data_IF_371672601108
#
_entry.id   IF_371672601108
#
_cell.length_a   1.000
_cell.length_b   1.000
_cell.length_c   1.000
_cell.angle_alpha   90.00
_cell.angle_beta   90.00
_cell.angle_gamma   90.00
#
_symmetry.space_group_name_H-M   'P 1'
#
loop_
_entity.id
_entity.type
_entity.pdbx_description
1 polymer ?
#
# COMPACT_ATOMS: atom_id res chain seq x y z
N UNK A 1 -36.45 -20.91 -1.71
CA UNK A 1 -36.11 -19.33 -1.68
C UNK A 1 -37.20 -18.58 -1.62
N UNK A 2 -36.77 -17.09 -1.27
CA UNK A 2 -38.08 -16.47 -0.86
C UNK A 2 -37.50 -15.06 -1.15
N UNK A 3 -37.83 -15.00 -2.43
CA UNK A 3 -37.21 -13.61 -3.01
C UNK A 3 -38.46 -12.58 -4.13
N UNK A 4 -38.49 -11.18 -3.62
CA UNK A 4 -39.58 -10.57 -3.96
C UNK A 4 -40.65 -10.75 -3.33
N UNK A 5 -40.78 -10.92 -1.97
CA UNK A 5 -41.89 -11.42 -1.13
C UNK A 5 -42.07 -9.55 -0.27
N UNK A 6 -43.23 -10.11 -0.09
CA UNK A 6 -44.01 -8.70 0.94
C UNK A 6 -43.42 -9.33 2.54
N UNK A 7 -42.76 -9.99 2.64
CA UNK A 7 -42.79 -10.81 4.26
C UNK A 7 -41.75 -9.42 5.11
N UNK A 8 -42.09 -9.32 5.91
CA UNK A 8 -41.84 -8.41 7.11
C UNK A 8 -40.76 -8.76 8.16
N UNK A 9 -41.19 -10.05 8.77
CA UNK A 9 -40.86 -11.06 9.56
C UNK A 9 -40.11 -12.24 9.28
N UNK A 10 -38.97 -12.79 9.58
CA UNK A 10 -38.17 -14.12 9.59
C UNK A 10 -39.26 -14.76 10.76
N UNK A 11 -39.78 -15.34 10.68
CA UNK A 11 -40.67 -15.82 12.62
C UNK A 11 -39.19 -16.50 13.30
N UNK A 12 -39.84 -16.85 14.33
CA UNK A 12 -38.92 -17.80 14.93
C UNK A 12 -38.87 -19.20 15.04
N UNK A 13 -38.70 -19.97 14.32
CA UNK A 13 -38.50 -21.27 14.00
C UNK A 13 -38.58 -21.82 12.67
N UNK A 14 -38.70 -20.38 11.83
CA UNK A 14 -39.11 -20.24 10.43
C UNK A 14 -38.90 -21.67 10.05
N UNK A 15 -37.93 -22.10 10.21
CA UNK A 15 -37.35 -23.47 9.12
C UNK A 15 -36.97 -24.68 10.28
N UNK A 16 -37.40 -24.36 11.17
CA UNK A 16 -37.09 -25.72 12.00
C UNK A 16 -37.69 -26.77 11.86
N UNK A 17 -37.23 -27.98 11.63
CA UNK A 17 -37.21 -29.66 11.56
C UNK A 17 -37.29 -29.67 9.80
N UNK A 18 -36.78 -28.92 8.98
CA UNK A 18 -36.26 -29.45 7.45
C UNK A 18 -34.98 -29.80 7.56
N UNK A 19 -35.12 -31.10 7.90
CA UNK A 19 -33.93 -31.89 8.13
C UNK A 19 -33.17 -32.01 6.85
N UNK A 20 -33.93 -32.37 5.23
CA UNK A 20 -33.54 -32.18 4.26
C UNK A 20 -32.79 -30.98 3.81
N UNK A 21 -33.30 -29.80 3.84
CA UNK A 21 -32.71 -28.55 3.78
C UNK A 21 -31.23 -28.16 3.57
N UNK A 22 -30.60 -27.97 2.22
CA UNK A 22 -29.54 -27.94 2.53
C UNK A 22 -29.11 -26.08 1.89
N UNK A 23 -30.00 -25.71 1.16
CA UNK A 23 -29.57 -23.80 1.13
C UNK A 23 -31.51 -23.47 1.61
N UNK A 24 -30.68 -22.12 1.80
CA UNK A 24 -31.91 -20.73 1.68
C UNK A 24 -31.48 -19.66 1.46
N UNK A 25 -32.39 -18.80 0.49
CA UNK A 25 -31.97 -17.58 -0.30
C UNK A 25 -33.12 -17.14 0.13
N UNK A 26 -32.89 -15.86 0.76
CA UNK A 26 -33.66 -14.73 1.21
C UNK A 26 -33.36 -13.64 0.74
N UNK A 27 -33.77 -12.86 -1.19
CA UNK A 27 -33.18 -12.21 -2.09
C UNK A 27 -33.95 -11.05 -2.47
N UNK A 28 -34.01 -9.57 -2.48
CA UNK A 28 -35.01 -8.76 -2.78
C UNK A 28 -36.05 -8.73 -2.11
N UNK A 29 -36.11 -8.77 -0.84
CA UNK A 29 -37.35 -8.73 0.20
C UNK A 29 -37.18 -7.02 1.09
N UNK A 30 -37.48 -5.69 0.31
CA UNK A 30 -37.60 -4.66 0.57
C UNK A 30 -38.30 -4.47 2.01
N UNK A 31 -39.29 -5.38 1.77
CA UNK A 31 -40.07 -5.03 3.46
C UNK A 31 -39.82 -5.68 4.61
N UNK A 32 -38.32 -6.77 4.51
CA UNK A 32 -38.10 -7.61 5.63
C UNK A 32 -37.09 -6.44 6.61
N UNK A 33 -37.41 -6.86 7.58
CA UNK A 33 -37.35 -5.91 8.52
C UNK A 33 -36.46 -6.93 9.86
N UNK A 34 -36.98 -7.53 10.46
CA UNK A 34 -36.00 -8.09 11.93
C UNK A 34 -36.12 -10.04 10.99
N UNK A 35 -35.28 -10.86 11.55
CA UNK A 35 -34.67 -12.06 11.41
C UNK A 35 -34.75 -12.59 13.00
N UNK A 36 -35.97 -13.02 13.36
CA UNK A 36 -36.36 -14.01 14.53
C UNK A 36 -35.65 -14.42 15.55
N UNK A 37 -35.22 -15.19 16.39
CA UNK A 37 -34.43 -15.93 17.05
C UNK A 37 -34.66 -17.39 16.49
N UNK A 38 -34.05 -18.21 16.75
CA UNK A 38 -33.93 -19.64 16.12
C UNK A 38 -34.44 -19.85 14.39
N UNK A 39 -34.73 -18.94 13.32
CA UNK A 39 -34.97 -18.82 12.42
C UNK A 39 -34.17 -20.08 11.69
N UNK A 40 -33.03 -19.95 11.81
CA UNK A 40 -31.88 -21.07 11.37
C UNK A 40 -31.65 -21.95 12.15
N UNK A 41 -31.87 -22.79 12.61
CA UNK A 41 -32.03 -23.81 13.93
C UNK A 41 -31.99 -25.74 13.97
N UNK A 42 -31.32 -25.91 14.15
CA UNK A 42 -31.12 -27.78 13.81
C UNK A 42 -31.33 -28.23 12.89
N UNK A 43 -30.54 -27.70 11.68
CA UNK A 43 -30.43 -27.72 10.21
C UNK A 43 -29.24 -28.79 9.60
N UNK A 44 -28.99 -29.78 10.41
CA UNK A 44 -27.71 -30.67 9.50
C UNK A 44 -27.33 -30.76 8.53
N UNK A 45 -28.12 -30.95 7.34
CA UNK A 45 -27.61 -30.67 6.03
C UNK A 45 -27.37 -29.23 4.93
N UNK A 46 -28.28 -28.47 6.36
CA UNK A 46 -27.75 -26.48 5.43
C UNK A 46 -26.13 -26.16 5.40
N UNK A 47 -26.10 -26.26 3.78
CA UNK A 47 -24.63 -25.85 3.98
C UNK A 47 -24.68 -24.52 3.42
N UNK A 48 -25.86 -23.56 2.74
CA UNK A 48 -26.08 -22.36 2.12
C UNK A 48 -27.30 -21.66 2.64
N UNK A 49 -26.40 -20.17 2.93
CA UNK A 49 -27.34 -19.30 3.61
C UNK A 49 -27.46 -17.85 2.81
N UNK A 50 -28.13 -17.13 2.02
CA UNK A 50 -28.23 -16.14 1.03
C UNK A 50 -29.00 -15.36 1.48
N UNK A 51 -28.68 -14.32 2.34
CA UNK A 51 -29.53 -13.07 2.97
C UNK A 51 -28.91 -11.49 1.60
N UNK A 52 -29.59 -11.12 0.51
CA UNK A 52 -29.31 -10.20 -0.36
C UNK A 52 -30.21 -9.94 -0.41
N UNK A 53 -30.26 -7.96 -0.85
CA UNK A 53 -30.56 -7.18 -0.75
C UNK A 53 -32.17 -6.85 0.07
N UNK A 54 -32.03 -6.90 1.18
CA UNK A 54 -33.05 -6.62 2.36
C UNK A 54 -32.98 -4.82 2.72
N UNK A 55 -33.02 -3.98 2.10
CA UNK A 55 -32.48 -2.80 2.28
C UNK A 55 -32.98 -2.30 3.75
N UNK A 56 -34.09 -3.02 3.77
CA UNK A 56 -34.69 -2.92 5.19
C UNK A 56 -34.48 -3.42 6.80
N UNK A 57 -33.59 -4.73 6.18
CA UNK A 57 -33.40 -5.23 7.43
C UNK A 57 -32.55 -4.61 8.58
N UNK A 58 -32.76 -4.62 9.44
CA UNK A 58 -31.68 -3.81 10.58
C UNK A 58 -31.70 -4.46 11.41
N UNK A 59 -32.22 -5.34 11.54
CA UNK A 59 -32.31 -6.52 13.19
C UNK A 59 -31.36 -8.15 13.00
N UNK A 60 -31.03 -8.86 12.97
CA UNK A 60 -30.91 -10.48 13.05
C UNK A 60 -30.88 -10.56 14.64
N UNK A 61 -31.84 -11.09 14.83
CA UNK A 61 -31.55 -11.88 16.58
C UNK A 61 -30.03 -12.37 16.88
N UNK A 62 -29.70 -12.61 18.18
CA UNK A 62 -28.45 -12.93 18.55
C UNK A 62 -28.48 -14.57 18.87
N UNK A 63 -29.63 -15.05 18.24
CA UNK A 63 -30.16 -16.66 18.26
C UNK A 63 -30.82 -17.06 17.51
N UNK A 64 -30.56 -16.33 16.25
CA UNK A 64 -31.24 -16.38 14.52
C UNK A 64 -30.41 -17.67 13.79
N UNK A 65 -29.06 -17.65 14.80
CA UNK A 65 -28.09 -18.62 13.77
C UNK A 65 -27.91 -19.66 14.91
N UNK A 66 -28.75 -21.10 15.05
CA UNK A 66 -27.89 -22.20 16.17
C UNK A 66 -27.95 -23.50 15.11
N UNK A 67 -26.43 -23.96 15.95
CA UNK A 67 -26.01 -25.80 15.30
C UNK A 67 -26.75 -25.74 14.01
N UNK A 68 -25.80 -25.57 12.80
CA UNK A 68 -25.41 -25.87 11.54
C UNK A 68 -24.34 -26.13 11.15
N UNK A 69 -24.24 -27.35 11.27
CA UNK A 69 -22.87 -28.40 11.48
C UNK A 69 -22.25 -28.65 9.87
N UNK A 70 -23.32 -28.21 8.65
CA UNK A 70 -22.92 -28.76 8.09
C UNK A 70 -22.98 -27.02 7.31
N UNK A 71 -22.67 -26.09 7.84
CA UNK A 71 -22.59 -24.89 7.02
C UNK A 71 -21.51 -24.65 6.45
N UNK A 72 -21.42 -24.15 5.28
CA UNK A 72 -20.10 -23.98 4.55
C UNK A 72 -20.22 -22.29 3.78
N UNK A 73 -21.31 -21.72 3.42
CA UNK A 73 -21.10 -20.39 3.26
C UNK A 73 -22.67 -19.95 3.83
N UNK A 74 -22.65 -18.36 4.03
CA UNK A 74 -23.23 -17.45 4.88
C UNK A 74 -23.28 -16.10 4.09
N UNK A 75 -23.97 -16.30 3.47
CA UNK A 75 -23.77 -14.28 2.52
C UNK A 75 -25.13 -13.37 3.11
N UNK A 76 -24.55 -12.47 3.77
CA UNK A 76 -25.54 -11.17 4.26
C UNK A 76 -24.83 -9.92 3.14
N UNK A 77 -25.42 -9.62 2.39
CA UNK A 77 -25.18 -8.21 1.53
C UNK A 77 -26.50 -7.13 1.18
N UNK A 78 -25.65 -6.32 1.09
CA UNK A 78 -26.90 -5.05 0.61
C UNK A 78 -28.35 -5.27 1.65
N UNK A 79 -27.39 -5.18 2.87
CA UNK A 79 -28.90 -5.27 3.73
C UNK A 79 -28.52 -3.47 4.82
N UNK A 80 -29.95 -3.26 6.13
CA UNK A 80 -29.62 -2.25 6.71
C UNK A 80 -29.03 -2.60 8.21
N UNK A 81 -28.39 -3.69 8.26
CA UNK A 81 -28.07 -4.11 9.94
C UNK A 81 -27.01 -3.13 10.06
N UNK A 82 -26.86 -2.75 11.35
CA UNK A 82 -26.26 -2.12 11.90
C UNK A 82 -25.32 -2.77 12.88
N UNK A 83 -25.05 -3.88 13.06
CA UNK A 83 -24.22 -4.94 13.81
C UNK A 83 -24.19 -6.06 12.95
N UNK A 84 -22.77 -6.89 13.13
CA UNK A 84 -22.45 -7.82 12.66
C UNK A 84 -23.51 -9.51 13.07
N UNK A 85 -23.97 -10.29 12.19
CA UNK A 85 -24.81 -11.46 12.94
C UNK A 85 -24.46 -12.17 14.16
N UNK A 86 -24.69 -12.49 15.18
CA UNK A 86 -24.14 -13.38 16.09
C UNK A 86 -23.87 -14.54 15.84
N UNK A 87 -22.54 -15.58 15.87
CA UNK A 87 -22.17 -16.63 14.93
C UNK A 87 -22.39 -17.58 16.16
N UNK A 88 -21.79 -17.06 17.18
CA UNK A 88 -21.13 -17.88 18.51
C UNK A 88 -22.11 -19.20 18.41
N UNK A 89 -22.95 -19.50 18.15
CA UNK A 89 -24.07 -20.65 18.08
C UNK A 89 -24.12 -21.78 17.13
N UNK A 90 -23.40 -21.37 15.95
CA UNK A 90 -23.42 -22.23 14.99
C UNK A 90 -22.31 -23.27 14.58
N UNK A 91 -21.65 -23.15 14.90
CA UNK A 91 -20.58 -24.64 15.13
C UNK A 91 -20.57 -25.18 14.52
N UNK A 92 -20.38 -24.56 13.42
CA UNK A 92 -20.27 -26.19 11.98
C UNK A 92 -18.72 -27.12 11.78
N UNK A 93 -18.78 -27.85 11.41
CA UNK A 93 -17.81 -28.76 11.13
C UNK A 93 -16.89 -28.43 10.08
N UNK A 94 -17.45 -27.51 9.13
CA UNK A 94 -16.73 -27.49 7.68
C UNK A 94 -16.36 -26.10 7.69
N UNK A 95 -15.30 -25.52 7.06
CA UNK A 95 -14.68 -24.74 6.54
C UNK A 95 -15.46 -24.01 5.81
N UNK A 96 -15.76 -22.15 6.94
CA UNK A 96 -17.02 -21.43 6.16
C UNK A 96 -16.38 -19.97 5.96
N UNK A 97 -16.84 -19.63 4.64
CA UNK A 97 -16.94 -18.87 4.15
C UNK A 97 -17.87 -17.71 4.65
N UNK A 98 -17.95 -16.73 5.98
CA UNK A 98 -18.61 -15.92 6.21
C UNK A 98 -18.52 -14.86 5.03
N UNK A 99 -19.39 -14.22 4.40
CA UNK A 99 -19.03 -13.14 3.65
C UNK A 99 -20.48 -12.23 3.67
N UNK A 100 -19.75 -10.95 4.45
CA UNK A 100 -20.38 -9.50 4.61
C UNK A 100 -20.34 -8.53 3.75
N UNK A 101 -20.75 -7.55 2.95
CA UNK A 101 -20.35 -7.27 2.19
C UNK A 101 -21.55 -6.29 2.13
N UNK A 102 -21.25 -4.43 1.50
CA UNK A 102 -22.18 -3.63 1.01
C UNK A 102 -23.21 -3.53 1.80
N UNK A 103 -23.00 -3.87 3.26
CA UNK A 103 -23.55 -3.16 4.75
C UNK A 103 -23.05 -2.30 5.38
N UNK A 104 -23.47 -0.86 5.10
CA UNK A 104 -22.98 0.77 5.14
C UNK A 104 -23.02 1.15 6.25
N UNK A 105 -23.91 0.12 7.07
CA UNK A 105 -24.43 0.57 8.68
C UNK A 105 -23.94 -0.42 9.62
N UNK A 106 -22.53 -1.13 9.22
CA UNK A 106 -21.67 -2.28 10.14
C UNK A 106 -20.95 -1.41 10.31
N UNK A 107 -20.55 -0.76 11.74
CA UNK A 107 -19.30 0.13 12.01
C UNK A 107 -18.26 -0.27 12.82
N UNK A 108 -18.50 -1.25 14.15
CA UNK A 108 -17.52 -1.89 14.92
C UNK A 108 -17.62 -3.53 14.37
N UNK A 109 -16.65 -3.95 14.26
CA UNK A 109 -15.99 -5.24 14.97
C UNK A 109 -15.58 -5.63 16.42
N UNK A 110 -16.71 -6.30 16.83
CA UNK A 110 -16.40 -6.40 18.32
C UNK A 110 -16.01 -7.54 18.54
N UNK A 111 -15.64 -7.37 20.38
CA UNK A 111 -14.46 -8.77 20.46
C UNK A 111 -15.26 -9.70 20.44
N UNK A 112 -14.24 -11.28 20.32
CA UNK A 112 -15.18 -12.49 19.68
C UNK A 112 -16.38 -12.30 18.46
N UNK A 113 -16.02 -11.64 17.53
CA UNK A 113 -17.33 -11.38 17.02
C UNK A 113 -17.91 -13.02 16.37
N UNK A 114 -16.36 -13.31 16.16
CA UNK A 114 -16.42 -14.82 15.05
C UNK A 114 -16.45 -16.35 15.94
N UNK A 115 -15.99 -15.99 17.24
CA UNK A 115 -15.84 -17.34 17.96
C UNK A 115 -16.98 -17.81 17.87
N UNK A 116 -16.62 -19.46 17.84
CA UNK A 116 -17.92 -20.34 17.49
C UNK A 116 -18.31 -20.48 15.88
N UNK A 117 -18.05 -19.86 14.91
CA UNK A 117 -18.58 -20.23 13.92
C UNK A 117 -18.15 -20.95 13.21
N UNK A 118 -17.11 -21.98 13.27
CA UNK A 118 -16.79 -23.14 12.66
C UNK A 118 -15.90 -23.76 13.77
N UNK A 119 -15.72 -24.81 13.63
CA UNK A 119 -13.90 -25.57 14.71
C UNK A 119 -12.69 -26.13 13.63
N UNK A 120 -13.12 -25.74 12.28
CA UNK A 120 -12.54 -25.61 10.91
C UNK A 120 -11.99 -24.17 10.68
N UNK A 121 -11.28 -24.28 9.57
CA UNK A 121 -10.99 -22.98 9.38
C UNK A 121 -12.07 -22.10 8.07
N UNK A 122 -11.75 -20.40 8.58
CA UNK A 122 -12.33 -19.83 8.13
C UNK A 122 -12.32 -18.87 7.21
N UNK A 123 -12.71 -18.30 6.28
CA UNK A 123 -12.62 -16.82 5.48
C UNK A 123 -13.96 -16.09 5.35
N UNK A 124 -12.82 -14.57 6.04
CA UNK A 124 -14.41 -13.80 6.36
C UNK A 124 -13.83 -12.63 5.39
N UNK A 125 -14.93 -12.59 4.88
CA UNK A 125 -15.34 -11.25 3.88
C UNK A 125 -15.94 -9.94 4.12
N UNK A 126 -15.35 -8.99 5.04
CA UNK A 126 -16.12 -7.83 5.84
C UNK A 126 -15.67 -6.94 4.81
N UNK A 127 -15.38 -6.73 2.98
CA UNK A 127 -15.04 -5.38 2.65
C UNK A 127 -16.53 -4.95 2.13
N UNK A 128 -16.07 -3.15 1.14
CA UNK A 128 -17.37 -2.82 1.37
C UNK A 128 -18.18 -2.32 2.37
N UNK A 129 -18.30 -2.31 3.48
CA UNK A 129 -19.14 -2.40 4.38
C UNK A 129 -18.60 -0.84 5.34
N UNK A 130 -19.50 -0.30 6.17
CA UNK A 130 -19.63 1.00 7.16
C UNK A 130 -18.05 0.84 8.18
N UNK A 131 -17.31 -0.16 8.19
CA UNK A 131 -16.28 -0.74 9.43
C UNK A 131 -15.74 0.73 9.58
N UNK A 132 -15.46 1.60 10.96
CA UNK A 132 -14.74 2.43 11.60
C UNK A 132 -13.57 1.85 12.40
N UNK A 133 -14.22 0.83 13.02
CA UNK A 133 -13.52 0.53 14.52
C UNK A 133 -13.40 -1.02 14.74
N UNK A 134 -12.49 -1.94 14.80
CA UNK A 134 -12.48 -2.97 15.49
C UNK A 134 -12.02 -3.23 16.59
N UNK A 135 -12.49 -3.80 17.73
CA UNK A 135 -11.83 -4.02 18.68
C UNK A 135 -10.91 -5.50 19.42
N UNK A 136 -9.84 -5.03 20.27
CA UNK A 136 -9.38 -5.88 20.71
C UNK A 136 -9.86 -7.28 20.31
N UNK A 137 -9.08 -8.67 20.53
CA UNK A 137 -9.67 -9.60 20.52
C UNK A 137 -10.85 -9.96 19.49
N UNK A 138 -10.95 -9.00 18.90
CA UNK A 138 -12.25 -8.76 17.39
C UNK A 138 -12.00 -10.50 17.22
N UNK A 139 -11.02 -11.35 16.86
CA UNK A 139 -11.08 -12.27 16.26
C UNK A 139 -10.55 -13.53 16.58
N UNK A 140 -10.74 -13.33 18.20
CA UNK A 140 -10.62 -14.71 18.85
C UNK A 140 -11.00 -16.35 18.85
N UNK A 141 -10.14 -16.55 19.59
CA UNK A 141 -10.97 -18.31 18.98
C UNK A 141 -10.81 -19.25 17.57
N UNK A 142 -10.60 -17.87 16.72
CA UNK A 142 -10.62 -18.47 15.25
C UNK A 142 -9.61 -18.72 14.57
N UNK A 143 -10.00 -19.84 13.57
CA UNK A 143 -8.71 -20.13 12.50
C UNK A 143 -8.90 -19.29 11.25
N UNK A 144 -8.14 -18.67 11.00
CA UNK A 144 -8.39 -17.62 9.89
C UNK A 144 -7.58 -17.95 8.51
N UNK A 145 -7.81 -18.17 7.45
CA UNK A 145 -6.86 -18.22 6.06
C UNK A 145 -7.56 -17.06 5.31
N UNK A 146 -7.78 -16.26 5.49
CA UNK A 146 -8.59 -15.19 5.01
C UNK A 146 -9.17 -13.98 5.65
N UNK A 147 -8.55 -13.30 5.75
CA UNK A 147 -9.54 -11.82 6.12
C UNK A 147 -9.52 -10.57 5.26
N UNK A 148 -10.87 -10.37 4.90
CA UNK A 148 -10.81 -8.99 4.07
C UNK A 148 -11.36 -7.70 4.53
N UNK A 149 -10.91 -6.67 4.73
CA UNK A 149 -11.34 -5.86 5.46
C UNK A 149 -11.21 -4.48 4.26
N UNK A 150 -10.76 -4.89 2.56
CA UNK A 150 -10.92 -3.83 2.03
C UNK A 150 -12.12 -3.51 1.60
N UNK A 151 -11.86 -1.74 1.10
CA UNK A 151 -13.34 -0.92 1.32
C UNK A 151 -13.81 -0.79 1.72
N UNK A 152 -13.67 -0.47 3.48
CA UNK A 152 -13.88 0.02 4.38
C UNK A 152 -12.99 1.40 4.52
N UNK A 153 -13.50 2.55 3.83
CA UNK A 153 -13.00 3.51 3.74
C UNK A 153 -13.01 4.44 4.82
N UNK A 154 -13.36 3.96 6.10
CA UNK A 154 -13.37 5.20 7.89
C UNK A 154 -12.59 4.01 8.57
N UNK A 155 -11.86 2.74 8.24
CA UNK A 155 -11.15 2.30 8.93
C UNK A 155 -9.57 2.82 9.18
N UNK A 156 -9.21 3.65 9.92
CA UNK A 156 -8.36 4.39 10.43
C UNK A 156 -6.88 3.35 11.36
N UNK A 157 -7.27 2.30 11.94
CA UNK A 157 -7.01 1.21 12.98
C UNK A 157 -7.07 0.06 13.30
N UNK A 158 -6.10 -0.15 13.10
CA UNK A 158 -6.16 -2.03 13.33
C UNK A 158 -5.03 -1.65 14.89
N UNK A 159 -6.04 -2.66 15.75
CA UNK A 159 -5.47 -2.53 16.97
C UNK A 159 -4.33 -3.35 16.94
N UNK A 160 -3.26 -3.25 18.35
CA UNK A 160 -2.25 -4.51 18.25
C UNK A 160 -2.61 -5.86 18.74
N UNK A 161 -3.72 -6.27 19.30
CA UNK A 161 -4.29 -7.26 19.70
C UNK A 161 -5.31 -7.97 19.41
N UNK A 162 -5.31 -7.13 18.14
CA UNK A 162 -6.55 -7.89 16.99
C UNK A 162 -6.76 -8.84 16.32
N UNK A 163 -5.37 -9.74 16.36
CA UNK A 163 -5.40 -11.18 16.07
C UNK A 163 -4.74 -12.09 17.31
N UNK A 164 -4.69 -11.61 18.93
CA UNK A 164 -4.70 -12.18 19.66
C UNK A 164 -5.24 -13.11 20.45
N UNK A 165 -4.73 -14.51 20.05
CA UNK A 165 -5.71 -15.90 19.72
C UNK A 165 -6.33 -16.09 18.56
N UNK A 166 -6.38 -15.69 17.51
CA UNK A 166 -6.84 -16.26 16.57
C UNK A 166 -5.07 -16.76 15.70
N UNK A 167 -5.55 -17.88 15.13
CA UNK A 167 -4.54 -18.20 13.95
C UNK A 167 -4.65 -18.13 13.13
N UNK A 168 -3.72 -17.79 12.01
CA UNK A 168 -3.53 -16.83 11.24
C UNK A 168 -3.93 -15.16 10.98
N UNK A 169 -4.09 -14.65 10.25
CA UNK A 169 -4.56 -14.66 9.19
C UNK A 169 -3.65 -15.28 7.70
N UNK A 170 -4.00 -16.12 6.97
CA UNK A 170 -3.01 -16.66 6.22
C UNK A 170 -2.98 -15.17 4.60
N UNK A 171 -4.37 -14.92 4.50
CA UNK A 171 -4.35 -13.55 3.49
C UNK A 171 -5.11 -12.45 4.16
N UNK A 172 -3.94 -11.33 4.12
CA UNK A 172 -5.06 -10.26 4.88
C UNK A 172 -5.40 -9.18 3.53
N UNK A 173 -6.08 -8.37 3.03
CA UNK A 173 -6.51 -7.45 2.35
C UNK A 173 -7.02 -6.27 3.33
N UNK A 174 -6.35 -5.00 3.10
CA UNK A 174 -6.62 -3.91 3.61
C UNK A 174 -7.03 -2.77 2.44
N UNK A 175 -7.01 -3.06 1.61
CA UNK A 175 -7.00 -2.11 0.23
C UNK A 175 -7.89 -1.01 0.95
N UNK A 176 -7.80 -0.28 0.10
CA UNK A 176 -8.66 0.88 -0.12
C UNK A 176 -9.43 1.57 1.25
N UNK A 177 -8.44 1.46 2.46
CA UNK A 177 -8.84 1.02 3.81
C UNK A 177 -8.33 2.97 4.28
N UNK A 178 -7.93 3.28 5.31
CA UNK A 178 -7.45 4.70 6.40
C UNK A 178 -6.50 4.06 6.98
N UNK A 179 -6.06 2.76 6.77
CA UNK A 179 -4.90 1.90 7.69
C UNK A 179 -3.85 2.86 8.09
N UNK A 180 -3.83 2.94 8.89
CA UNK A 180 -1.95 4.21 9.20
C UNK A 180 -1.23 2.88 9.95
N UNK A 181 -1.31 2.07 10.43
CA UNK A 181 -0.50 1.01 10.78
C UNK A 181 -0.88 -0.45 11.05
N UNK A 182 0.14 -1.03 11.12
CA UNK A 182 -0.01 -2.98 11.02
C UNK A 182 0.25 -3.30 12.43
N UNK A 183 -0.39 -4.25 12.92
CA UNK A 183 -0.34 -4.66 14.35
C UNK A 183 0.82 -5.08 14.78
N UNK A 184 1.51 -5.02 15.88
CA UNK A 184 2.47 -5.70 16.44
C UNK A 184 2.85 -7.04 16.38
N UNK A 185 1.70 -7.83 16.14
CA UNK A 185 1.27 -9.26 16.83
C UNK A 185 0.28 -9.99 16.30
N UNK A 186 0.46 -11.18 15.55
CA UNK A 186 -0.40 -12.12 14.84
C UNK A 186 0.08 -12.08 13.06
N UNK A 187 0.76 -11.25 12.73
CA UNK A 187 1.14 -10.52 11.48
C UNK A 187 2.42 -12.46 11.08
N UNK A 188 2.92 -13.32 11.87
CA UNK A 188 3.39 -14.27 11.55
C UNK A 188 3.31 -15.49 10.25
N UNK A 189 1.97 -15.77 10.36
CA UNK A 189 1.26 -16.51 9.46
C UNK A 189 0.78 -16.60 8.00
N UNK A 190 1.03 -14.81 8.06
CA UNK A 190 0.61 -13.96 7.17
C UNK A 190 1.54 -14.60 5.93
N UNK A 191 0.99 -15.31 4.26
CA UNK A 191 1.70 -15.75 2.98
C UNK A 191 1.20 -14.35 1.76
N UNK A 192 0.38 -13.75 2.23
CA UNK A 192 -0.29 -12.59 1.48
C UNK A 192 -0.85 -11.50 2.17
N UNK A 193 -0.07 -10.04 1.68
CA UNK A 193 -0.87 -9.02 2.08
C UNK A 193 -1.15 -7.86 1.29
N UNK A 194 -2.52 -7.86 0.97
CA UNK A 194 -2.86 -6.68 -0.15
C UNK A 194 -3.22 -5.24 0.68
N UNK A 195 -2.41 -4.39 0.14
CA UNK A 195 -2.44 -2.75 1.01
C UNK A 195 -2.64 -1.92 0.04
N UNK A 196 -3.21 -1.85 -1.29
CA UNK A 196 -3.31 -1.40 -2.44
C UNK A 196 -4.59 0.24 -2.19
N UNK A 197 -3.68 0.96 -2.67
CA UNK A 197 -4.60 2.47 -2.21
C UNK A 197 -4.62 2.48 -0.58
N UNK A 198 -3.83 1.98 -0.13
CA UNK A 198 -3.89 2.46 1.55
C UNK A 198 -2.73 3.39 1.81
N UNK A 199 -3.26 4.78 1.20
CA UNK A 199 -2.15 5.82 1.55
C UNK A 199 -1.85 6.43 2.73
N UNK A 200 -2.28 5.97 3.79
CA UNK A 200 -2.48 6.26 5.10
C UNK A 200 -1.10 5.55 5.94
N UNK A 201 -1.19 4.41 4.99
CA UNK A 201 -0.02 3.07 5.98
C UNK A 201 1.44 3.75 5.22
N UNK A 202 2.29 4.39 5.62
CA UNK A 202 3.41 5.02 5.58
C UNK A 202 4.01 4.16 5.87
N UNK A 203 4.17 3.10 6.99
CA UNK A 203 5.10 2.31 7.53
C UNK A 203 4.98 1.00 7.81
N UNK A 204 6.18 0.41 7.76
CA UNK A 204 5.74 -1.22 7.84
C UNK A 204 6.70 -1.70 9.08
N UNK A 205 5.68 -2.58 9.83
CA UNK A 205 6.33 -3.22 10.90
C UNK A 205 7.94 -3.85 10.85
N UNK A 206 8.49 -4.44 11.66
CA UNK A 206 9.92 -4.98 11.19
C UNK A 206 9.43 -6.65 10.62
N UNK A 207 10.45 -6.39 9.82
CA UNK A 207 10.45 -7.61 8.66
C UNK A 207 10.44 -8.37 9.11
N UNK A 208 10.93 -8.90 10.23
CA UNK A 208 11.45 -10.47 10.98
C UNK A 208 9.64 -10.83 11.82
N UNK A 209 8.87 -9.58 11.64
CA UNK A 209 7.41 -10.30 12.17
C UNK A 209 6.31 -11.33 10.59
N UNK A 210 7.43 -10.70 9.64
CA UNK A 210 6.46 -11.55 8.46
C UNK A 210 7.02 -12.72 8.19
N UNK A 211 6.90 -13.51 9.20
CA UNK A 211 7.91 -14.98 9.00
C UNK A 211 7.30 -15.53 7.68
N UNK A 212 6.36 -15.67 7.56
CA UNK A 212 5.70 -16.37 6.35
C UNK A 212 5.19 -15.87 4.97
N UNK A 213 5.63 -14.52 4.80
CA UNK A 213 5.01 -14.25 3.98
C UNK A 213 5.58 -14.36 2.64
N UNK A 214 4.97 -14.29 1.46
CA UNK A 214 5.35 -14.81 -0.15
C UNK A 214 5.22 -13.41 -0.98
N UNK A 215 4.08 -13.24 -0.62
CA UNK A 215 3.28 -11.85 -1.70
C UNK A 215 3.21 -10.51 -0.82
N UNK A 216 3.50 -9.41 -1.48
CA UNK A 216 3.11 -8.20 -1.01
C UNK A 216 2.24 -7.43 -1.93
N UNK A 217 1.22 -6.50 -2.04
CA UNK A 217 1.23 -5.90 -2.65
C UNK A 217 0.23 -4.19 -2.08
N UNK A 218 1.50 -3.53 -2.47
CA UNK A 218 1.15 -2.12 -1.47
C UNK A 218 0.84 -1.04 -2.45
N UNK A 219 1.15 -0.03 -1.79
CA UNK A 219 0.77 1.32 -2.53
C UNK A 219 1.94 2.07 -2.73
N UNK A 220 2.70 2.03 -1.91
CA UNK A 220 4.38 2.60 -2.87
C UNK A 220 5.52 1.71 -2.64
N UNK A 221 5.83 2.22 -4.31
CA UNK A 221 7.05 1.36 -4.44
C UNK A 221 7.98 1.25 -3.39
N UNK A 222 8.41 1.97 -2.72
CA UNK A 222 9.27 2.30 -1.50
C UNK A 222 9.18 1.13 -0.04
N UNK A 223 7.79 0.62 -0.48
CA UNK A 223 7.61 -0.76 0.99
C UNK A 223 8.67 -2.04 0.09
N UNK A 224 8.00 -2.06 -1.40
CA UNK A 224 8.85 -2.76 -2.18
C UNK A 224 10.37 -3.29 -1.39
N UNK A 225 11.28 -2.26 -1.53
CA UNK A 225 12.56 -2.21 -1.27
C UNK A 225 13.03 -2.70 0.27
N UNK A 226 12.31 -2.76 0.93
CA UNK A 226 12.31 -3.78 2.41
C UNK A 226 12.46 -5.15 1.94
N UNK A 227 11.93 -5.55 0.85
CA UNK A 227 11.67 -6.90 0.81
C UNK A 227 12.90 -7.53 -0.57
N UNK A 228 13.70 -6.39 -0.99
CA UNK A 228 14.49 -6.57 -2.08
C UNK A 228 15.90 -7.37 -1.32
N UNK A 229 16.04 -7.50 -0.55
CA UNK A 229 17.30 -7.59 0.22
C UNK A 229 17.21 -8.37 1.33
N UNK A 230 16.05 -8.61 1.27
CA UNK A 230 15.43 -9.53 3.00
C UNK A 230 15.51 -10.71 2.37
N UNK A 231 16.17 -11.56 3.07
CA UNK A 231 16.70 -13.04 3.23
C UNK A 231 16.57 -13.56 4.61
N UNK A 232 14.88 -14.33 3.57
CA UNK A 232 14.27 -14.99 4.75
C UNK A 232 15.07 -15.52 5.98
N UNK A 233 15.28 -15.74 6.90
CA UNK A 233 16.13 -16.16 8.13
C UNK A 233 15.61 -17.56 8.29
N UNK A 234 14.40 -18.47 7.89
CA UNK A 234 14.06 -19.84 8.12
C UNK A 234 14.33 -20.76 6.97
N UNK A 235 15.58 -21.61 7.72
CA UNK A 235 15.80 -22.75 7.28
C UNK A 235 14.93 -24.23 7.97
N UNK A 236 13.71 -23.98 7.33
CA UNK A 236 12.63 -25.31 7.29
C UNK A 236 12.26 -25.98 5.82
N UNK A 237 13.20 -26.59 5.71
CA UNK A 237 12.92 -27.37 3.94
C UNK A 237 11.68 -28.51 4.71
N UNK A 238 10.89 -27.82 3.49
CA UNK A 238 9.50 -29.06 3.59
C UNK A 238 10.09 -30.37 3.56
N UNK A 239 9.57 -31.18 5.14
CA UNK A 239 10.24 -32.82 4.80
C UNK A 239 10.19 -33.74 3.87
N UNK A 240 9.27 -33.23 2.80
CA UNK A 240 9.14 -33.55 1.39
C UNK A 240 9.98 -33.22 0.72
N UNK A 241 11.15 -32.31 0.87
CA UNK A 241 11.96 -31.74 0.49
C UNK A 241 13.30 -32.44 0.57
N UNK A 242 13.51 -32.76 1.92
CA UNK A 242 14.74 -33.63 2.64
C UNK A 242 14.82 -34.96 1.39
N UNK A 243 14.28 -35.35 1.30
CA UNK A 243 14.09 -36.80 0.56
C UNK A 243 14.76 -36.58 -1.27
N UNK A 244 14.70 -35.43 -1.75
CA UNK A 244 15.15 -34.72 -2.90
C UNK A 244 16.48 -34.47 -2.73
N UNK A 245 17.22 -34.16 -1.78
CA UNK A 245 18.11 -33.94 -2.16
C UNK A 245 19.48 -35.57 -1.60
N UNK A 246 18.91 -36.47 -1.32
CA UNK A 246 19.61 -37.30 -0.82
C UNK A 246 19.08 -38.32 -1.98
N UNK A 247 18.71 -38.22 -3.04
CA UNK A 247 18.69 -38.83 -4.47
C UNK A 247 19.70 -38.28 -5.30
N UNK A 248 19.99 -37.20 -5.19
CA UNK A 248 21.12 -36.17 -6.09
C UNK A 248 22.66 -36.64 -5.46
N UNK A 249 22.69 -37.09 -4.60
CA UNK A 249 23.83 -37.69 -3.53
C UNK A 249 24.51 -39.14 -4.31
N UNK A 250 23.44 -40.07 -4.80
CA UNK A 250 24.13 -41.22 -5.10
C UNK A 250 24.37 -40.91 -6.25
N UNK A 251 24.70 -40.34 -7.26
CA UNK A 251 24.47 -40.09 -8.63
C UNK A 251 25.95 -39.23 -9.23
N UNK A 252 26.95 -39.62 -8.88
CA UNK A 252 28.45 -39.12 -8.83
C UNK A 252 29.71 -40.23 -8.41
N UNK A 253 29.84 -41.24 -9.73
CA UNK A 253 31.28 -41.57 -9.67
C UNK A 253 31.18 -41.46 -10.81
N UNK A 254 32.78 -41.80 -11.55
CA UNK A 254 33.27 -40.99 -12.77
C UNK A 254 33.26 -42.51 -13.70
N UNK A 255 33.19 -42.09 -15.17
CA UNK A 255 33.62 -42.21 -16.35
C UNK A 255 33.39 -43.68 -16.83
N UNK A 256 32.67 -43.25 -18.02
CA UNK A 256 32.81 -44.30 -19.32
C UNK A 256 31.84 -44.01 -20.07
N UNK A 257 32.66 -43.82 -21.63
CA UNK A 257 31.60 -43.68 -23.01
C UNK A 257 30.92 -44.79 -22.95
N UNK A 258 29.44 -44.47 -23.90
CA UNK A 258 29.41 -44.63 -25.12
C UNK A 258 27.46 -45.12 -25.57
N UNK A 259 27.59 -44.44 -26.76
CA UNK A 259 26.16 -44.33 -27.25
C UNK A 259 24.90 -45.50 -27.59
N UNK A 260 23.85 -45.43 -27.79
CA UNK A 260 22.57 -46.03 -28.90
C UNK A 260 22.08 -47.04 -28.39
N UNK A 261 20.22 -46.66 -28.50
CA UNK A 261 19.17 -46.97 -28.67
C UNK A 261 18.76 -48.32 -27.59
N UNK A 262 17.90 -48.94 -27.66
CA UNK A 262 16.41 -48.36 -28.09
C UNK A 262 14.76 -48.90 -27.52
N UNK A 263 13.58 -48.36 -27.49
CA UNK A 263 12.78 -49.21 -27.30
C UNK A 263 12.03 -50.45 -26.41
N UNK A 264 10.70 -50.42 -26.60
CA UNK A 264 9.58 -51.27 -25.95
C UNK A 264 9.32 -50.67 -24.61
N UNK A 265 7.97 -49.85 -24.78
CA UNK A 265 6.59 -50.48 -24.50
C UNK A 265 6.50 -51.22 -23.37
N UNK A 266 5.38 -51.50 -22.39
CA UNK A 266 3.68 -51.10 -22.91
C UNK A 266 3.05 -50.96 -21.69
N UNK A 267 2.07 -50.37 -21.94
CA UNK A 267 1.15 -50.68 -21.09
C UNK A 267 0.45 -50.81 -19.88
N UNK A 268 -0.84 -49.35 -19.12
CA UNK A 268 -2.02 -49.44 -19.24
C UNK A 268 -2.86 -48.58 -19.19
N UNK A 269 -3.61 -47.75 -20.06
CA UNK A 269 -5.01 -46.82 -20.24
C UNK A 269 -5.99 -47.50 -18.37
N UNK A 270 -7.05 -46.42 -17.78
CA UNK A 270 -8.14 -45.74 -18.96
C UNK A 270 -8.73 -45.47 -17.57
N UNK A 271 -9.45 -44.09 -17.33
CA UNK A 271 -10.54 -43.71 -17.87
C UNK A 271 -10.69 -42.24 -18.11
N UNK A 272 -11.24 -41.63 -18.71
CA UNK A 272 -11.22 -40.40 -18.79
C UNK A 272 -12.66 -39.75 -18.35
N UNK A 273 -12.86 -38.74 -18.02
CA UNK A 273 -13.99 -37.89 -17.62
C UNK A 273 -13.44 -36.55 -18.12
N UNK A 274 -14.33 -35.76 -18.85
CA UNK A 274 -13.78 -34.41 -19.50
C UNK A 274 -14.40 -33.25 -18.17
N UNK A 275 -13.64 -32.61 -17.82
CA UNK A 275 -14.26 -30.64 -17.69
C UNK A 275 -13.12 -30.20 -17.91
N UNK A 276 -13.76 -28.73 -18.63
CA UNK A 276 -13.39 -27.70 -18.85
C UNK A 276 -12.12 -26.98 -18.17
N UNK A 277 -11.17 -26.02 -19.62
CA UNK A 277 -10.17 -25.55 -18.37
C UNK A 277 -10.21 -24.28 -18.50
N UNK A 278 -10.44 -23.99 -17.15
CA UNK A 278 -10.09 -23.00 -16.10
C UNK A 278 -9.97 -23.01 -14.54
N UNK A 279 -9.01 -22.79 -13.89
CA UNK A 279 -8.60 -22.62 -12.42
C UNK A 279 -7.81 -23.99 -12.05
N UNK A 280 -6.70 -24.08 -12.60
CA UNK A 280 -5.28 -23.74 -10.63
C UNK A 280 -3.67 -24.27 -11.50
N UNK A 281 -3.74 -22.52 -11.76
CA UNK A 281 -2.57 -22.29 -12.03
C UNK A 281 -2.29 -21.76 -10.54
N UNK A 282 -1.88 -22.74 -9.51
CA UNK A 282 -0.92 -22.87 -8.08
C UNK A 282 -0.86 -23.92 -7.78
N UNK A 283 0.27 -24.49 -8.06
CA UNK A 283 1.01 -25.80 -7.43
C UNK A 283 1.88 -26.37 -8.44
N UNK A 284 3.02 -25.05 -8.74
CA UNK A 284 4.08 -25.39 -9.16
C UNK A 284 5.60 -24.38 -8.54
N UNK A 285 5.86 -25.07 -7.18
CA UNK A 285 6.91 -24.22 -5.87
C UNK A 285 7.43 -24.44 -5.19
N UNK A 286 6.93 -25.90 -4.70
CA UNK A 286 7.07 -26.26 -2.86
C UNK A 286 8.45 -26.55 -2.71
N UNK A 287 9.16 -26.79 -3.78
CA UNK A 287 10.76 -27.18 -3.03
C UNK A 287 11.41 -25.93 -3.71
N UNK A 288 10.96 -24.80 -3.91
CA UNK A 288 12.50 -23.83 -4.35
C UNK A 288 12.92 -23.12 -3.13
N UNK A 289 14.73 -23.21 -2.88
CA UNK A 289 15.54 -22.61 -2.25
C UNK A 289 14.96 -20.93 -2.57
N UNK A 290 14.84 -20.44 -1.09
CA UNK A 290 15.06 -18.88 -1.06
C UNK A 290 13.95 -18.49 -2.14
N UNK A 291 12.38 -18.31 -1.75
CA UNK A 291 11.24 -17.79 -2.08
C UNK A 291 11.77 -16.49 -2.09
N UNK A 292 12.02 -15.24 -2.71
CA UNK A 292 12.13 -13.44 -2.49
C UNK A 292 10.60 -13.46 -2.25
N UNK A 293 10.06 -12.36 -1.31
CA UNK A 293 8.61 -11.67 -1.88
C UNK A 293 8.38 -11.19 -2.73
N UNK A 294 7.35 -11.66 -3.65
CA UNK A 294 6.85 -11.79 -4.95
C UNK A 294 6.28 -9.72 -4.04
N UNK A 295 6.69 -8.71 -4.98
CA UNK A 295 6.09 -7.29 -4.12
C UNK A 295 6.16 -6.31 -5.34
N UNK A 296 5.08 -5.96 -4.92
CA UNK A 296 4.46 -4.69 -6.29
C UNK A 296 3.59 -3.50 -5.33
N UNK A 297 3.57 -2.55 -5.64
CA UNK A 297 4.52 -2.08 -7.34
C UNK A 297 6.15 -2.30 -7.18
N UNK A 298 6.72 -2.48 -8.20
CA UNK A 298 8.42 -2.38 -8.52
C UNK A 298 8.57 -1.05 -7.75
N UNK A 299 10.01 -0.67 -7.43
CA UNK A 299 10.74 0.29 -7.54
C UNK A 299 11.06 0.81 -9.02
N UNK A 300 10.96 1.90 -9.30
CA UNK A 300 11.29 2.24 -10.79
C UNK A 300 12.24 3.09 -10.61
N UNK A 301 13.16 3.84 -11.92
CA UNK A 301 13.73 4.37 -11.86
C UNK A 301 13.74 5.90 -11.40
N UNK A 302 12.46 6.46 -10.50
CA UNK A 302 12.22 7.82 -10.33
C UNK A 302 12.11 7.25 -8.68
N UNK A 303 11.46 6.14 -8.04
CA UNK A 303 11.68 5.64 -6.65
C UNK A 303 12.84 4.56 -6.53
N UNK A 304 14.05 4.69 -6.97
CA UNK A 304 15.21 3.64 -6.60
C UNK A 304 14.85 3.19 -5.30
N UNK A 305 15.33 2.35 -4.62
CA UNK A 305 15.88 1.68 -3.19
C UNK A 305 16.79 2.44 -2.39
N UNK A 306 17.91 3.36 -3.10
CA UNK A 306 18.57 3.93 -2.64
C UNK A 306 18.20 5.02 -2.04
N UNK A 307 19.30 5.83 -0.42
CA UNK A 307 19.56 6.45 -0.03
C UNK A 307 19.26 7.79 -0.98
N UNK A 308 18.41 9.12 -0.78
CA UNK A 308 18.91 10.00 -1.53
C UNK A 308 19.85 10.28 -2.43
N UNK A 309 21.37 10.52 -1.62
CA UNK A 309 22.74 10.49 -2.16
C UNK A 309 22.86 9.10 -2.16
N UNK A 310 23.04 8.24 -3.30
CA UNK A 310 23.44 6.46 -3.14
C UNK A 310 24.85 6.51 -2.88
N UNK A 311 25.52 7.25 -3.27
CA UNK A 311 27.21 7.28 -3.36
C UNK A 311 27.69 8.47 -2.23
N UNK A 312 28.69 7.77 -1.46
CA UNK A 312 29.66 8.35 -0.29
C UNK A 312 30.49 9.42 -1.04
N UNK A 313 30.73 8.90 -2.30
CA UNK A 313 31.67 10.10 -3.08
C UNK A 313 30.68 11.75 -3.18
N UNK A 314 29.32 11.26 -3.91
CA UNK A 314 28.80 12.73 -3.98
C UNK A 314 28.51 12.88 -2.73
N UNK A 315 27.98 12.65 -1.45
CA UNK A 315 27.67 12.89 0.15
C UNK A 315 29.05 14.00 0.42
N UNK A 316 30.02 13.50 -0.13
CA UNK A 316 31.09 14.41 0.21
C UNK A 316 31.27 15.42 -0.25
N UNK A 317 31.06 15.91 -1.62
CA UNK A 317 30.82 16.68 -2.90
C UNK A 317 30.10 17.06 -2.62
N UNK A 318 29.06 17.22 -2.71
CA UNK A 318 27.52 18.16 -2.30
C UNK A 318 27.87 18.85 -0.79
N UNK A 319 28.26 18.47 0.21
CA UNK A 319 29.03 18.99 1.41
C UNK A 319 29.68 20.01 1.14
N UNK A 320 30.86 19.85 0.47
CA UNK A 320 31.44 21.17 -0.19
C UNK A 320 30.93 21.99 -0.50
N UNK A 321 30.70 21.58 -2.17
CA UNK A 321 29.41 22.37 -3.09
C UNK A 321 28.45 23.45 -2.77
N UNK A 322 27.99 22.60 -0.94
CA UNK A 322 26.86 23.95 -0.74
C UNK A 322 27.25 24.51 0.57
N UNK A 323 28.32 24.01 1.13
CA UNK A 323 28.99 25.42 1.81
C UNK A 323 29.53 26.13 1.04
N UNK A 324 30.64 25.81 0.28
CA UNK A 324 31.11 26.95 -0.63
C UNK A 324 30.49 28.00 -1.35
N UNK A 325 28.96 27.41 -2.01
CA UNK A 325 28.09 28.17 -2.63
C UNK A 325 27.07 28.95 -1.60
N UNK A 326 27.02 28.18 -0.50
CA UNK A 326 26.28 29.73 0.33
C UNK A 326 27.28 30.77 0.96
N UNK A 327 28.67 30.29 1.31
CA UNK A 327 29.81 31.09 1.84
C UNK A 327 30.26 32.21 0.77
N UNK A 328 30.21 31.62 -0.38
CA UNK A 328 31.13 32.77 -1.66
C UNK A 328 29.74 33.60 -1.92
N UNK A 329 28.22 33.39 -2.20
CA UNK A 329 27.54 33.72 -2.82
C UNK A 329 26.49 34.80 -1.10
N UNK A 330 26.93 34.59 -0.13
CA UNK A 330 26.66 35.51 0.87
C UNK A 330 28.17 36.54 1.34
N UNK A 331 28.95 36.31 0.41
CA UNK A 331 30.53 37.07 1.06
C UNK A 331 30.01 38.25 -0.50
N UNK A 332 29.92 37.85 -1.64
CA UNK A 332 29.50 38.05 -2.93
C UNK A 332 28.69 39.75 -2.56
N UNK A 333 27.22 38.75 -2.13
CA UNK A 333 26.26 39.55 -1.54
C UNK A 333 26.51 40.99 -0.73
N UNK A 334 27.40 40.52 0.89
CA UNK A 334 27.74 41.39 1.29
C UNK A 334 28.57 42.73 0.86
N UNK A 335 29.56 42.10 -0.11
CA UNK A 335 30.29 43.23 -0.51
C UNK A 335 29.98 44.13 -1.69
N UNK A 336 28.70 43.20 -2.44
CA UNK A 336 28.03 44.09 -3.16
C UNK A 336 27.22 45.32 -2.98
N UNK A 337 26.12 44.75 -1.58
CA UNK A 337 25.37 45.72 -0.89
C UNK A 337 25.87 46.84 0.27
N UNK A 338 27.20 46.36 1.05
CA UNK A 338 27.95 47.10 1.59
C UNK A 338 28.41 48.40 1.51
N UNK A 339 29.01 48.43 -0.37
CA UNK A 339 29.80 48.85 -0.67
C UNK A 339 29.13 50.51 -1.07
N UNK A 340 29.83 51.24 -0.72
CA UNK A 340 29.47 52.56 -0.99
C UNK A 340 29.47 53.19 -2.29
N UNK A 341 30.07 52.35 -3.27
CA UNK A 341 29.91 53.13 -4.57
C UNK A 341 28.32 52.87 -5.33
N UNK A 342 28.42 54.16 -6.34
CA UNK A 342 27.20 54.25 -7.02
C UNK A 342 26.79 52.05 -7.83
N UNK A 343 25.41 51.79 -7.17
CA UNK A 343 24.89 50.64 -7.59
C UNK A 343 24.58 50.76 -9.63
N UNK A 344 25.83 50.41 -10.38
CA UNK A 344 26.11 50.05 -11.72
C UNK A 344 24.73 48.21 -12.16
N UNK A 345 24.46 48.95 -13.40
CA UNK A 345 23.83 47.57 -14.04
C UNK A 345 24.24 46.29 -13.69
N UNK A 346 25.43 46.02 -13.84
CA UNK A 346 25.58 44.63 -13.93
C UNK A 346 25.99 44.23 -12.28
N UNK A 347 26.56 45.59 -11.76
CA UNK A 347 27.00 45.16 -10.34
C UNK A 347 25.14 44.58 -9.65
N UNK A 348 24.15 45.15 -10.30
CA UNK A 348 22.58 44.92 -9.95
C UNK A 348 22.48 43.66 -10.24
N UNK A 349 22.43 43.17 -11.18
CA UNK A 349 22.44 41.56 -12.29
C UNK A 349 23.26 40.78 -11.48
N UNK A 350 24.48 41.27 -11.04
CA UNK A 350 25.30 40.03 -10.67
C UNK A 350 24.87 39.93 -9.19
N UNK A 351 24.35 40.75 -8.10
CA UNK A 351 23.49 40.72 -6.75
C UNK A 351 22.16 39.77 -6.97
N UNK A 352 21.52 39.92 -7.88
CA UNK A 352 20.45 39.31 -8.33
C UNK A 352 21.03 37.70 -8.32
N UNK A 353 21.96 37.47 -9.20
CA UNK A 353 22.80 36.12 -9.65
C UNK A 353 23.25 35.28 -8.53
N UNK A 354 23.96 35.97 -7.90
CA UNK A 354 24.26 35.74 -6.22
C UNK A 354 23.20 35.45 -5.69
N UNK A 355 22.27 35.82 -5.09
CA UNK A 355 20.70 35.67 -4.85
C UNK A 355 20.20 34.55 -5.02
N UNK A 356 20.35 34.22 -6.18
CA UNK A 356 19.82 32.46 -7.51
C UNK A 356 20.72 31.41 -6.76
N UNK A 357 21.73 32.05 -7.00
CA UNK A 357 22.94 30.81 -6.30
C UNK A 357 23.18 30.22 -4.72
N UNK A 358 22.78 31.39 -3.94
CA UNK A 358 22.54 31.49 -2.76
C UNK A 358 21.72 30.06 -2.47
N UNK A 359 20.26 30.57 -2.88
CA UNK A 359 18.91 29.44 -2.56
C UNK A 359 19.42 28.01 -3.30
N UNK A 360 20.08 28.03 -4.75
CA UNK A 360 20.85 26.99 -4.73
C UNK A 360 21.36 26.05 -3.89
N UNK A 361 23.05 26.70 -2.76
CA UNK A 361 23.21 26.50 -1.70
C UNK A 361 22.42 25.84 -0.72
N UNK A 362 21.45 26.91 -0.23
CA UNK A 362 20.66 26.59 0.91
C UNK A 362 19.84 25.07 0.52
N UNK A 363 19.24 25.10 -0.60
CA UNK A 363 18.61 23.70 -1.61
C UNK A 363 19.78 22.41 -0.93
N UNK A 364 20.98 22.57 -1.81
CA UNK A 364 22.06 21.37 -1.63
C UNK A 364 22.16 21.24 -0.01
N UNK A 365 22.40 22.11 1.09
CA UNK A 365 22.30 21.74 2.03
C UNK A 365 21.29 21.28 2.90
N UNK A 366 20.13 21.63 2.71
CA UNK A 366 18.60 21.07 3.49
C UNK A 366 18.79 19.59 2.80
N UNK A 367 19.12 19.45 1.22
CA UNK A 367 19.17 18.16 0.83
C UNK A 367 19.97 16.95 1.61
N UNK A 368 21.42 17.45 1.95
CA UNK A 368 22.59 17.08 2.46
C UNK A 368 22.46 16.42 3.67
N UNK A 369 21.39 17.58 4.43
CA UNK A 369 21.01 17.46 6.33
C UNK A 369 19.77 16.56 6.25
N UNK A 370 18.90 16.62 5.06
CA UNK A 370 17.65 15.28 5.21
C UNK A 370 18.53 13.73 4.83
N UNK A 371 19.74 13.48 3.93
CA UNK A 371 20.12 12.44 3.85
C UNK A 371 21.13 12.10 4.96
N UNK A 372 21.81 12.70 5.54
CA UNK A 372 22.58 12.23 6.90
C UNK A 372 21.35 11.76 7.51
N UNK A 373 20.29 12.91 8.27
CA UNK A 373 19.50 11.92 9.28
C UNK A 373 18.60 10.66 8.58
N UNK A 374 18.61 10.34 7.74
CA UNK A 374 17.86 9.60 7.23
C UNK A 374 18.77 7.95 6.25
N UNK A 375 19.66 8.45 6.43
CA UNK A 375 20.66 7.06 6.14
C UNK A 375 20.15 5.45 6.50
N UNK A 376 20.57 4.72 5.38
CA UNK A 376 20.49 3.57 5.68
C UNK A 376 19.14 3.36 5.97
N UNK A 377 18.20 3.97 6.20
CA UNK A 377 16.61 3.48 6.61
C UNK A 377 15.37 4.60 6.10
N UNK A 378 16.15 5.14 4.55
CA UNK A 378 15.76 5.91 3.87
C UNK A 378 14.27 5.84 3.43
N UNK A 379 13.59 4.18 2.88
CA UNK A 379 12.59 3.44 2.25
C UNK A 379 11.94 3.80 3.71
N UNK A 380 12.09 3.87 4.73
CA UNK A 380 10.98 4.22 6.23
C UNK A 380 10.53 5.23 6.22
N UNK A 381 11.34 6.35 5.43
CA UNK A 381 10.98 8.37 5.83
C UNK A 381 10.96 8.63 4.48
N UNK A 382 10.87 8.05 2.97
CA UNK A 382 10.57 8.64 1.59
C UNK A 382 9.23 8.26 1.20
N UNK A 383 8.26 7.77 1.91
CA UNK A 383 7.08 7.92 2.01
C UNK A 383 6.22 9.14 2.71
N UNK A 384 6.78 9.47 4.03
CA UNK A 384 6.96 10.90 4.58
C UNK A 384 7.38 12.22 4.07
N UNK A 385 8.52 11.63 2.98
CA UNK A 385 9.50 13.08 2.65
C UNK A 385 9.14 13.38 1.11
N UNK A 386 8.31 12.36 0.57
CA UNK A 386 7.48 12.29 -0.75
C UNK A 386 6.33 13.01 -0.63
N UNK A 387 5.55 12.77 0.43
CA UNK A 387 4.20 13.46 0.49
C UNK A 387 3.48 14.38 1.29
N UNK A 388 5.42 15.10 2.23
CA UNK A 388 5.22 15.71 3.01
C UNK A 388 5.78 17.17 2.65
N UNK A 389 5.75 18.26 3.29
CA UNK A 389 6.38 19.68 2.79
C UNK A 389 8.15 19.48 2.30
N UNK A 390 8.82 18.62 2.83
CA UNK A 390 9.91 18.25 2.53
C UNK A 390 10.33 18.55 0.75
N UNK A 391 9.14 17.74 0.74
CA UNK A 391 9.85 17.42 -1.49
C UNK A 391 9.16 18.39 -1.54
N UNK A 392 8.35 19.09 -1.40
CA UNK A 392 7.29 20.24 -1.89
C UNK A 392 8.60 21.90 -2.20
N UNK A 393 9.06 22.25 -1.32
CA UNK A 393 9.84 23.11 -0.35
C UNK A 393 11.43 22.93 -1.16
N UNK A 394 11.91 21.61 -1.07
CA UNK A 394 12.99 21.30 -1.95
C UNK A 394 12.71 21.56 -3.38
N UNK A 395 11.92 21.21 -4.12
CA UNK A 395 11.19 21.15 -5.27
C UNK A 395 11.09 22.67 -6.03
N UNK A 396 10.11 23.38 -4.54
CA UNK A 396 9.98 24.82 -4.86
C UNK A 396 11.77 25.75 -4.99
N UNK A 397 12.26 25.59 -4.42
CA UNK A 397 13.95 26.08 -3.88
C UNK A 397 14.70 26.03 -5.59
N UNK A 398 14.45 25.12 -5.67
CA UNK A 398 15.11 24.19 -7.00
C UNK A 398 15.06 24.91 -8.06
N UNK A 399 13.66 24.77 -8.39
CA UNK A 399 12.92 25.58 -9.43
C UNK A 399 12.73 26.50 -9.48
N UNK A 400 12.79 27.41 -8.71
CA UNK A 400 12.93 29.38 -8.45
C UNK A 400 14.28 29.63 -8.61
N UNK A 401 15.05 29.23 -7.65
CA UNK A 401 16.42 29.50 -8.08
C UNK A 401 17.22 29.33 -9.67
N UNK A 402 16.93 27.97 -10.17
CA UNK A 402 17.05 27.41 -11.88
C UNK A 402 17.13 28.57 -12.64
N UNK A 403 15.50 29.07 -12.67
CA UNK A 403 14.48 29.73 -13.59
C UNK A 403 15.32 31.34 -13.09
N UNK A 404 15.70 31.58 -12.00
CA UNK A 404 16.12 33.43 -11.50
C UNK A 404 17.13 33.26 -12.27
N UNK A 405 18.59 32.20 -12.28
CA UNK A 405 19.82 32.02 -12.47
C UNK A 405 19.79 32.50 -13.75
N UNK A 406 18.98 31.87 -14.27
CA UNK A 406 18.97 31.30 -16.37
C UNK A 406 18.36 32.83 -16.39
N UNK A 407 17.40 32.91 -16.28
CA UNK A 407 16.91 34.50 -16.16
C UNK A 407 17.95 35.57 -16.28
N UNK A 408 18.44 35.62 -15.04
CA UNK A 408 19.42 36.40 -14.82
C UNK A 408 21.05 36.55 -15.47
N UNK A 409 21.33 35.66 -16.05
CA UNK A 409 22.43 34.93 -16.96
C UNK A 409 21.47 36.05 -17.93
N UNK A 410 20.58 35.56 -18.80
CA UNK A 410 20.41 35.64 -20.17
C UNK A 410 20.37 37.72 -20.47
N UNK A 411 19.81 38.12 -18.82
CA UNK A 411 20.18 39.65 -18.96
C UNK A 411 20.69 39.93 -18.78
N UNK A 412 22.50 39.32 -18.16
CA UNK A 412 23.75 40.16 -18.36
C UNK A 412 23.93 39.76 -19.64
N UNK A 413 23.60 38.93 -20.20
CA UNK A 413 24.49 38.80 -21.79
C UNK A 413 23.57 39.74 -22.78
N UNK A 414 22.29 39.91 -22.52
CA UNK A 414 22.10 41.03 -23.05
C UNK A 414 22.29 42.14 -22.94
N UNK A 415 22.37 42.92 -21.81
CA UNK A 415 23.19 43.82 -20.94
C UNK A 415 24.37 43.95 -21.52
N UNK A 416 25.34 42.77 -21.86
CA UNK A 416 26.73 43.19 -22.11
C UNK A 416 26.89 43.05 -23.81
N UNK A 417 25.70 42.53 -24.13
CA UNK A 417 25.74 42.42 -26.19
C UNK A 417 25.57 44.18 -26.26
N UNK A 418 24.38 44.31 -25.89
CA UNK A 418 23.75 45.96 -25.56
C UNK A 418 24.62 46.99 -25.53
N UNK A 419 25.69 47.13 -24.58
CA UNK A 419 27.02 47.93 -24.55
C UNK A 419 28.19 47.41 -25.07
N UNK A 420 28.11 46.74 -25.82
CA UNK A 420 29.13 46.75 -26.56
C UNK A 420 29.15 47.09 -27.78
N UNK A 421 27.91 46.95 -28.17
CA UNK A 421 27.09 47.40 -29.48
C UNK A 421 27.25 48.87 -29.84
N UNK A 422 26.50 49.44 -28.45
CA UNK A 422 25.85 50.98 -28.26
C UNK A 422 27.17 51.51 -27.90
N UNK A 423 28.16 50.80 -27.76
CA UNK A 423 29.53 51.95 -27.06
C UNK A 423 29.42 53.23 -27.40
N UNK A 424 29.19 53.76 -28.23
CA UNK A 424 29.99 54.84 -28.83
C UNK A 424 28.68 55.98 -28.96
N UNK A 425 27.34 55.25 -27.97
CA UNK A 425 25.85 56.44 -28.68
C UNK A 425 25.46 56.58 -26.88
N UNK A 426 26.35 57.49 -26.21
CA UNK A 426 25.91 57.88 -24.70
C UNK A 426 24.64 57.86 -24.44
N UNK A 427 23.79 58.34 -25.02
CA UNK A 427 22.49 58.34 -24.90
C UNK A 427 21.17 56.96 -24.81
N UNK A 428 22.26 55.86 -25.50
CA UNK A 428 21.46 54.82 -25.41
C UNK A 428 21.30 53.99 -24.36
N UNK A 429 21.81 54.15 -23.63
CA UNK A 429 22.76 53.53 -22.34
C UNK A 429 21.78 52.53 -21.45
N UNK A 430 21.33 51.55 -21.33
CA UNK A 430 20.49 51.16 -20.18
C UNK A 430 20.39 51.42 -18.70
N UNK A 431 19.62 52.29 -18.33
CA UNK A 431 19.87 52.83 -17.45
C UNK A 431 19.02 51.50 -15.87
N UNK A 432 19.53 51.90 -14.88
CA UNK A 432 19.34 50.80 -13.84
C UNK A 432 17.58 50.45 -13.84
N UNK A 433 16.91 51.82 -14.11
CA UNK A 433 15.39 52.07 -13.72
C UNK A 433 14.78 50.62 -14.88
N UNK A 434 15.26 50.53 -15.88
CA UNK A 434 14.95 49.46 -16.98
C UNK A 434 15.58 48.03 -16.34
N UNK A 435 16.59 47.58 -16.21
CA UNK A 435 17.11 46.71 -15.88
C UNK A 435 16.04 46.28 -14.20
N UNK A 436 16.21 47.01 -13.42
CA UNK A 436 14.60 47.13 -12.41
C UNK A 436 13.73 46.14 -12.68
N UNK A 437 13.17 46.74 -13.82
CA UNK A 437 11.62 46.69 -14.21
C UNK A 437 11.80 44.91 -14.96
N UNK A 438 13.26 45.01 -16.05
CA UNK A 438 13.19 43.85 -16.41
C UNK A 438 13.47 42.60 -15.42
N UNK A 439 14.16 42.86 -14.06
CA UNK A 439 14.69 41.39 -13.21
C UNK A 439 13.01 41.36 -12.32
N UNK A 440 12.01 42.02 -12.04
CA UNK A 440 10.94 42.01 -11.60
C UNK A 440 9.97 41.18 -12.68
N UNK A 441 9.95 41.62 -13.64
CA UNK A 441 9.33 40.05 -14.41
C UNK A 441 9.90 39.02 -14.13
N UNK A 442 11.43 39.07 -14.13
CA UNK A 442 11.94 37.55 -13.91
C UNK A 442 11.68 37.15 -12.61
N UNK A 443 12.06 37.90 -12.07
CA UNK A 443 11.40 37.24 -10.69
C UNK A 443 9.85 36.92 -10.16
N UNK A 444 9.12 37.48 -10.78
CA UNK A 444 7.44 37.06 -11.04
C UNK A 444 7.25 35.84 -11.76
N UNK A 445 7.85 35.62 -12.94
CA UNK A 445 8.12 34.28 -13.71
C UNK A 445 8.51 33.34 -12.87
N UNK A 446 9.73 33.40 -12.55
CA UNK A 446 10.34 32.55 -11.34
C UNK A 446 9.72 31.93 -10.43
N UNK A 447 8.73 32.67 -9.61
CA UNK A 447 8.29 32.64 -8.56
C UNK A 447 6.79 31.63 -8.95
N UNK A 448 6.29 32.36 -9.89
CA UNK A 448 4.67 31.70 -10.78
C UNK A 448 5.01 30.24 -11.29
N UNK A 449 6.03 30.31 -11.96
CA UNK A 449 6.51 28.51 -12.40
C UNK A 449 6.74 27.75 -11.13
N UNK A 450 7.84 28.13 -10.03
CA UNK A 450 8.08 27.20 -8.68
C UNK A 450 6.23 27.35 -7.96
N UNK A 451 5.58 27.63 -8.01
CA UNK A 451 4.29 27.64 -7.39
C UNK A 451 3.03 26.75 -7.97
N UNK A 452 3.41 26.62 -9.46
CA UNK A 452 2.74 25.68 -10.38
C UNK A 452 2.42 24.29 -9.97
N UNK A 453 3.17 23.64 -9.48
CA UNK A 453 3.16 21.82 -8.88
C UNK A 453 2.83 21.98 -7.40
N UNK A 454 2.52 23.57 -6.57
CA UNK A 454 2.13 22.96 -5.51
C UNK A 454 0.88 23.41 -5.51
N UNK A 455 0.31 24.37 -6.52
CA UNK A 455 -1.56 24.04 -6.86
C UNK A 455 -2.24 22.79 -7.90
N UNK A 456 -0.92 22.10 -7.37
CA UNK A 456 -1.53 20.68 -8.66
C UNK A 456 -1.46 20.30 -10.10
N UNK A 457 -0.94 21.71 -10.61
CA UNK A 457 -1.04 21.93 -11.86
C UNK A 457 0.28 20.94 -12.52
N UNK A 458 1.32 20.67 -11.48
CA UNK A 458 2.77 19.80 -12.11
C UNK A 458 2.83 18.92 -10.36
N UNK A 459 3.60 18.46 -10.75
CA UNK A 459 3.95 17.77 -9.26
C UNK A 459 5.71 17.65 -9.18
N UNK A 460 6.16 17.99 -8.00
CA UNK A 460 7.32 17.47 -7.54
C UNK A 460 8.04 16.38 -7.29
N UNK A 461 7.03 15.45 -7.66
CA UNK A 461 6.73 13.74 -7.10
C UNK A 461 7.17 12.71 -8.15
N UNK A 462 7.20 13.64 -9.17
CA UNK A 462 6.62 12.61 -10.75
C UNK A 462 7.88 12.92 -11.74
#
# INVERSE_FOLDING_TARGET
>A
RFVLTKMRVVPKGAFAGLLDLEKIEISQNDALEVIEANAFSNLPKLHEIRIEKANNLVYIDADAFQHLPSLRYLLISNTGLRFLPAVHKVQSFQKVLLDIQDNINIRVIERNSFMGLSSESVILWLNKNGIREIENHAFNGTYLDELNLSDNHNLEKLPNEVFQGANGPVVLDISSTKISFLPSHGLEHIKKLRARSTYNLKKLPDLSKFRSLIEANFTYPSHCCAFTNWKRQNTELHPICIMSQAKKDLKEQPGEKLQIQSASEDYISSYGIGFDPAEHDFDYGLCNEVVNVACSPKPDAFNPCEDIMGYNILRVLIWFISILAVTGNIVVLIILISSQYKLTVPRFLMCNLAFADLCIGIYLLFIASVDIQTKSQYYNYAIDWQTGAGCNTAGFFTVFASELSVYTLTVITLERWHTITYAMQLHRKVRLRHAVIIMVFGWLFAFTVALLPIFGVSSYMK
#
